data_IF_385632054834
#
_entry.id   IF_385632054834
#
_cell.length_a   1.000
_cell.length_b   1.000
_cell.length_c   1.000
_cell.angle_alpha   90.00
_cell.angle_beta   90.00
_cell.angle_gamma   90.00
#
_symmetry.space_group_name_H-M   'P 1'
#
loop_
_entity.id
_entity.type
_entity.pdbx_description
1 polymer ?
#
# COMPACT_ATOMS: atom_id res chain seq x y z
N UNK A 1 -8.12 26.77 16.41
CA UNK A 1 -7.38 26.69 15.07
C UNK A 1 -8.19 27.86 14.45
N UNK A 2 -7.10 28.62 13.67
CA UNK A 2 -8.07 29.25 12.35
C UNK A 2 -7.91 28.31 11.35
N UNK A 3 -9.51 28.16 10.51
CA UNK A 3 -9.80 27.20 9.36
C UNK A 3 -8.20 27.98 8.25
N UNK A 4 -7.91 28.82 8.52
CA UNK A 4 -6.48 29.10 7.33
C UNK A 4 -5.38 28.23 7.68
N UNK A 5 -4.96 28.31 9.45
CA UNK A 5 -4.01 27.31 9.28
C UNK A 5 -4.05 25.41 8.97
N UNK A 6 -5.27 25.45 9.50
CA UNK A 6 -5.89 23.95 9.42
C UNK A 6 -5.50 23.26 7.61
N UNK A 7 -5.99 24.63 6.55
CA UNK A 7 -5.56 24.47 4.82
C UNK A 7 -4.09 24.37 5.09
N UNK A 8 -3.73 25.22 5.47
CA UNK A 8 -1.87 25.01 5.29
C UNK A 8 -1.32 24.11 5.98
N UNK A 9 -1.90 23.01 7.00
CA UNK A 9 -0.88 22.03 7.47
C UNK A 9 -1.89 21.05 6.71
N UNK A 10 -2.60 20.40 6.03
CA UNK A 10 -3.35 20.01 5.12
C UNK A 10 -2.54 19.71 3.57
N UNK A 11 -2.58 21.13 3.34
CA UNK A 11 -1.19 21.34 2.06
C UNK A 11 0.13 20.76 2.00
N UNK A 12 0.74 20.98 3.75
CA UNK A 12 2.10 20.18 3.76
C UNK A 12 2.04 18.96 3.90
N UNK A 13 0.83 18.26 4.63
CA UNK A 13 0.98 16.44 4.70
C UNK A 13 0.99 15.98 3.63
N UNK A 14 -0.44 16.85 2.97
CA UNK A 14 0.02 16.38 1.06
C UNK A 14 1.06 16.49 0.11
N UNK A 15 1.59 17.71 0.33
CA UNK A 15 3.15 17.93 0.05
C UNK A 15 3.84 16.68 0.37
N UNK A 16 4.28 16.51 1.87
CA UNK A 16 5.07 15.84 2.47
C UNK A 16 4.59 13.68 2.01
N UNK A 17 3.50 13.70 2.02
CA UNK A 17 2.82 12.51 1.29
C UNK A 17 3.29 12.47 -0.11
N UNK A 18 3.36 13.21 -0.86
CA UNK A 18 3.52 12.71 -2.12
C UNK A 18 5.19 12.35 -2.42
N UNK A 19 6.10 13.41 -1.43
CA UNK A 19 7.71 13.39 -1.96
C UNK A 19 8.12 12.32 -1.47
N UNK A 20 7.17 11.31 -0.02
CA UNK A 20 7.68 10.43 0.54
C UNK A 20 6.96 9.16 -0.57
N UNK A 21 5.88 9.00 -0.78
CA UNK A 21 5.73 8.13 -2.07
C UNK A 21 6.31 7.98 -3.44
N UNK A 22 6.60 9.28 -3.82
CA UNK A 22 7.30 8.90 -4.93
C UNK A 22 8.90 8.49 -4.80
N UNK A 23 9.68 9.20 -3.79
CA UNK A 23 10.82 8.34 -3.04
C UNK A 23 10.63 6.89 -3.10
N UNK A 24 9.56 5.68 -2.07
CA UNK A 24 9.44 4.99 -2.23
C UNK A 24 9.31 4.38 -2.86
N UNK A 25 8.50 4.85 -4.25
CA UNK A 25 8.53 4.13 -5.71
C UNK A 25 9.43 3.98 -6.22
N UNK A 26 10.14 5.33 -6.30
CA UNK A 26 11.20 5.46 -6.83
C UNK A 26 12.74 4.06 -6.37
N UNK A 27 12.73 3.69 -5.24
CA UNK A 27 13.48 2.72 -5.04
C UNK A 27 13.16 1.46 -4.87
N UNK A 28 11.48 1.16 -5.74
CA UNK A 28 11.10 -0.11 -5.48
C UNK A 28 11.61 -0.44 -7.60
N UNK A 29 11.91 -1.95 -7.65
CA UNK A 29 11.87 -2.37 -8.88
C UNK A 29 10.14 -2.07 -9.74
N UNK A 30 10.90 -1.78 -10.84
CA UNK A 30 9.32 -1.21 -11.60
C UNK A 30 8.74 -2.57 -11.89
N UNK A 31 7.36 -2.58 -11.85
CA UNK A 31 6.02 -3.50 -11.53
C UNK A 31 6.47 -4.96 -13.30
N UNK A 32 6.44 -5.73 -12.78
CA UNK A 32 6.42 -6.70 -14.28
C UNK A 32 5.12 -7.75 -13.55
N UNK A 33 4.27 -8.26 -14.67
CA UNK A 33 3.29 -9.29 -14.44
C UNK A 33 3.95 -10.29 -14.93
N UNK A 34 5.17 -10.60 -15.66
CA UNK A 34 5.78 -11.73 -15.86
C UNK A 34 6.12 -12.03 -14.83
N UNK A 35 6.71 -11.35 -13.35
CA UNK A 35 7.17 -11.47 -12.64
C UNK A 35 6.84 -13.15 -11.74
N UNK A 36 7.23 -13.87 -10.90
CA UNK A 36 7.07 -14.60 -10.16
C UNK A 36 6.20 -14.55 -9.18
N UNK A 37 4.93 -15.17 -8.64
CA UNK A 37 4.06 -14.46 -8.15
C UNK A 37 4.78 -14.54 -6.15
N UNK A 38 5.94 -15.23 -5.86
CA UNK A 38 6.76 -15.24 -4.88
C UNK A 38 7.19 -14.00 -4.57
N UNK A 39 7.82 -13.56 -5.66
CA UNK A 39 8.75 -12.11 -5.89
C UNK A 39 7.54 -10.73 -6.02
N UNK A 40 6.18 -10.91 -6.43
CA UNK A 40 5.17 -9.51 -6.30
C UNK A 40 4.77 -9.83 -5.04
N UNK A 41 4.40 -10.69 -4.33
CA UNK A 41 4.03 -11.26 -2.83
C UNK A 41 5.24 -10.22 -2.42
N UNK A 42 6.46 -10.45 -2.18
CA UNK A 42 7.88 -10.14 -1.67
C UNK A 42 7.83 -8.25 -1.86
N UNK A 43 7.91 -7.98 -2.96
CA UNK A 43 7.80 -6.76 -3.30
C UNK A 43 6.75 -6.02 -3.01
N UNK A 44 5.70 -6.21 -2.76
CA UNK A 44 4.07 -5.94 -2.18
C UNK A 44 4.69 -5.73 -0.53
N UNK A 45 5.36 -6.75 0.24
CA UNK A 45 5.42 -6.50 1.59
C UNK A 45 6.41 -4.97 2.06
N UNK A 46 7.58 -5.56 0.78
CA UNK A 46 8.52 -4.57 1.00
C UNK A 46 7.87 -3.11 1.14
N UNK A 47 7.48 -2.88 -0.10
CA UNK A 47 6.71 -1.14 0.12
C UNK A 47 5.44 -1.27 1.03
N UNK A 48 4.94 -1.82 1.66
CA UNK A 48 3.77 -1.95 2.63
C UNK A 48 4.67 -1.38 3.92
N UNK A 49 5.73 -2.29 4.04
CA UNK A 49 6.69 -1.89 5.67
C UNK A 49 7.01 -0.51 5.06
N UNK A 50 8.12 0.40 3.85
CA UNK A 50 8.32 1.51 3.81
C UNK A 50 7.45 2.33 4.01
N UNK A 51 6.20 2.14 3.55
CA UNK A 51 4.89 2.93 3.67
C UNK A 51 4.72 3.11 4.92
N UNK A 52 4.37 1.86 6.03
CA UNK A 52 4.55 1.80 7.73
C UNK A 52 5.53 2.48 8.10
N UNK A 53 7.14 2.45 7.64
CA UNK A 53 8.26 3.57 8.35
C UNK A 53 8.06 5.05 7.93
N UNK A 54 7.13 5.41 6.67
CA UNK A 54 6.89 7.03 6.36
C UNK A 54 6.28 7.14 7.71
N UNK A 55 4.89 6.34 7.75
CA UNK A 55 3.91 6.80 8.62
C UNK A 55 4.51 7.11 9.96
N UNK A 56 5.38 6.42 10.17
CA UNK A 56 6.02 5.90 12.03
C UNK A 56 6.60 7.21 11.87
N UNK A 57 7.35 7.39 10.78
CA UNK A 57 8.65 9.07 11.00
C UNK A 57 8.12 10.02 10.57
N UNK A 58 7.21 9.97 10.22
CA UNK A 58 6.33 11.47 9.71
C UNK A 58 4.99 11.41 10.82
N UNK A 59 4.35 10.65 11.21
CA UNK A 59 3.15 10.50 11.40
C UNK A 59 3.41 11.10 12.73
N UNK A 60 4.45 11.27 13.90
CA UNK A 60 4.23 12.49 15.20
C UNK A 60 4.08 13.54 14.99
N UNK A 61 5.16 13.69 14.00
CA UNK A 61 5.45 15.77 14.22
C UNK A 61 3.72 15.83 13.43
N UNK A 62 3.44 15.41 12.23
CA UNK A 62 2.67 15.68 11.41
C UNK A 62 1.13 15.69 12.00
N UNK A 63 0.77 14.96 13.44
CA UNK A 63 -0.38 15.05 14.28
C UNK A 63 -0.28 15.70 15.16
N UNK A 64 1.12 16.59 15.70
CA UNK A 64 0.75 16.86 16.86
C UNK A 64 0.12 18.08 17.30
N UNK A 65 -0.55 18.76 15.75
CA UNK A 65 -0.92 19.94 15.49
C UNK A 65 -2.50 19.75 14.39
N UNK A 66 -2.65 18.70 14.12
CA UNK A 66 -3.18 18.19 12.82
C UNK A 66 -4.75 17.99 13.17
N UNK A 67 -5.82 18.99 12.91
CA UNK A 67 -7.39 18.39 12.75
C UNK A 67 -7.44 17.49 12.27
N UNK A 68 -6.81 16.96 10.87
CA UNK A 68 -7.16 15.97 9.61
C UNK A 68 -6.42 14.64 10.24
N UNK A 69 -6.35 14.53 11.41
CA UNK A 69 -5.33 13.03 12.05
C UNK A 69 -4.12 12.03 11.32
N UNK A 70 -3.76 13.27 10.56
CA UNK A 70 -2.74 12.38 9.32
C UNK A 70 -3.52 11.85 7.91
N UNK A 71 -5.16 11.90 7.80
CA UNK A 71 -5.18 11.46 6.85
C UNK A 71 -4.88 12.56 5.20
N UNK A 72 -4.75 12.98 4.87
CA UNK A 72 -3.74 14.02 4.18
C UNK A 72 -2.62 13.57 3.39
N UNK A 73 -1.47 12.97 4.94
CA UNK A 73 -0.41 12.61 4.40
C UNK A 73 -0.64 11.18 3.80
N UNK A 74 -1.56 10.36 4.56
CA UNK A 74 -1.77 8.76 4.38
C UNK A 74 -2.28 8.40 2.56
N UNK A 75 -3.04 9.53 2.62
CA UNK A 75 -3.68 9.73 1.15
C UNK A 75 -2.75 9.57 0.07
N UNK A 76 -2.23 10.95 0.35
CA UNK A 76 -0.92 11.45 -0.53
C UNK A 76 0.03 10.62 -1.04
N UNK A 77 0.44 9.98 0.48
CA UNK A 77 1.65 9.04 0.22
C UNK A 77 1.21 7.56 -0.58
N UNK A 78 -0.03 7.48 -0.40
CA UNK A 78 -0.57 6.08 -1.50
C UNK A 78 -0.76 6.66 -2.30
N UNK A 79 -1.52 7.79 -2.78
CA UNK A 79 -1.66 8.06 -4.44
C UNK A 79 -0.48 8.61 -5.36
N UNK A 80 0.45 8.74 -4.57
CA UNK A 80 1.83 8.90 -5.14
C UNK A 80 2.68 7.82 -5.91
N UNK A 81 1.47 6.09 -5.46
CA UNK A 81 2.53 5.21 -6.08
C UNK A 81 1.71 4.18 -6.84
N UNK A 82 1.36 4.58 -8.33
CA UNK A 82 0.35 4.10 -8.95
C UNK A 82 0.85 2.62 -9.06
N UNK A 83 2.33 1.85 -9.37
CA UNK A 83 2.95 1.01 -9.82
C UNK A 83 2.36 -0.24 -8.20
N UNK A 84 2.36 0.41 -7.13
CA UNK A 84 2.19 -0.27 -5.59
C UNK A 84 0.73 -0.99 -5.72
N UNK A 85 -0.27 -0.10 -6.47
CA UNK A 85 -1.68 -0.53 -6.41
C UNK A 85 -1.51 -1.65 -7.69
N UNK A 86 -0.74 -1.35 -8.67
CA UNK A 86 -0.94 -2.29 -9.93
C UNK A 86 -0.38 -3.99 -9.37
N UNK A 87 1.04 -3.33 -8.20
CA UNK A 87 1.57 -4.49 -7.54
C UNK A 87 0.35 -5.43 -6.80
N UNK A 88 -0.62 -4.57 -6.22
CA UNK A 88 -1.45 -5.07 -5.03
C UNK A 88 -2.17 -5.83 -5.76
N UNK A 89 -3.48 -5.28 -7.18
CA UNK A 89 -3.88 -5.76 -7.82
C UNK A 89 -3.39 -7.36 -8.50
N UNK A 90 -2.17 -7.56 -9.21
CA UNK A 90 -1.50 -8.45 -9.41
C UNK A 90 -1.38 -9.88 -8.62
N UNK A 91 -1.12 -9.34 -7.07
CA UNK A 91 -1.04 -9.96 -5.97
C UNK A 91 -2.53 -10.82 -5.87
N UNK A 92 -3.43 -9.89 -5.70
CA UNK A 92 -4.92 -10.14 -5.49
C UNK A 92 -5.30 -11.12 -6.46
N UNK A 93 -5.42 -11.26 -7.83
CA UNK A 93 -5.56 -11.69 -8.82
C UNK A 93 -5.07 -13.18 -8.64
N UNK A 94 -3.71 -13.33 -8.70
CA UNK A 94 -2.65 -14.61 -8.11
C UNK A 94 -3.27 -15.33 -7.07
N UNK A 95 -3.61 -14.35 -6.08
CA UNK A 95 -4.24 -15.32 -4.52
C UNK A 95 -5.85 -16.12 -4.91
N UNK A 96 -6.49 -14.80 -5.37
CA UNK A 96 -8.04 -15.72 -6.07
C UNK A 96 -7.64 -16.75 -7.14
N UNK A 97 -6.79 -16.79 -8.40
CA UNK A 97 -6.29 -17.96 -9.29
C UNK A 97 -6.01 -19.34 -8.10
N UNK A 98 -4.80 -18.83 -7.34
CA UNK A 98 -4.71 -20.08 -6.35
C UNK A 98 -6.01 -20.68 -5.40
N UNK A 99 -6.38 -19.92 -5.15
CA UNK A 99 -8.00 -20.41 -4.40
C UNK A 99 -9.02 -20.89 -5.26
N UNK A 100 -8.98 -20.57 -6.53
CA UNK A 100 -10.50 -21.06 -7.34
C UNK A 100 -9.31 -22.20 -7.72
N UNK A 101 -8.14 -22.83 -7.43
CA UNK A 101 -7.40 -24.33 -8.05
C UNK A 101 -7.65 -24.71 -6.43
N UNK A 102 -7.51 -24.71 -5.78
CA UNK A 102 -6.98 -25.45 -4.33
C UNK A 102 -8.79 -25.76 -4.16
N UNK A 103 -9.47 -25.06 -3.93
CA UNK A 103 -10.78 -25.31 -3.04
C UNK A 103 -11.24 -26.44 -3.61
N UNK A 104 -11.82 -26.59 -5.16
CA UNK A 104 -12.46 -28.02 -5.95
C UNK A 104 -11.68 -29.29 -5.42
N UNK A 105 -10.50 -29.23 -5.82
CA UNK A 105 -9.64 -30.21 -5.33
C UNK A 105 -9.91 -30.81 -3.60
N UNK A 106 -9.99 -29.75 -2.98
CA UNK A 106 -10.58 -30.14 -1.31
C UNK A 106 -11.48 -31.06 -0.82
N UNK A 107 -12.97 -30.05 -2.27
CA UNK A 107 -14.12 -30.83 -1.87
C UNK A 107 -14.06 -31.91 -3.08
N UNK A 108 -12.99 -32.35 -3.41
CA UNK A 108 -13.61 -33.82 -4.50
C UNK A 108 -12.74 -34.95 -3.81
N UNK A 109 -11.66 -34.21 -2.65
CA UNK A 109 -10.83 -35.23 -1.69
C UNK A 109 -11.53 -35.37 0.02
N UNK A 110 -12.44 -34.60 -0.25
CA UNK A 110 -13.39 -34.76 0.81
C UNK A 110 -14.37 -35.95 0.50
N UNK A 111 -15.29 -35.56 -0.84
CA UNK A 111 -16.00 -36.47 -1.33
C UNK A 111 -15.65 -38.11 -1.36
N UNK A 112 -14.02 -38.31 -1.62
CA UNK A 112 -13.65 -39.21 -1.87
C UNK A 112 -13.06 -40.52 -0.66
N UNK A 113 -13.11 -39.34 0.71
CA UNK A 113 -13.01 -39.95 2.15
C UNK A 113 -14.15 -40.03 2.39
N UNK A 114 -15.10 -40.02 2.03
CA UNK A 114 -16.89 -40.01 3.23
C UNK A 114 -17.74 -41.03 2.57
#
# INVERSE_FOLDING_TARGET
MSTGRAIQNAVVHVAVGVVAGAAIEAVMPAHSASSSASRIAFEVAVQAALNGVAVAMAGPALMADDPTFGLPFSTALLASQPEFARRIEDAAARVKAQVGQVLPQMQGRAAEAA
#
